data_IF_899040229368
#
_entry.id   IF_899040229368
#
_cell.length_a   1.000
_cell.length_b   1.000
_cell.length_c   1.000
_cell.angle_alpha   90.00
_cell.angle_beta   90.00
_cell.angle_gamma   90.00
#
_symmetry.space_group_name_H-M   'P 1'
#
loop_
_entity.id
_entity.type
_entity.pdbx_description
1 polymer ?
#
# COMPACT_ATOMS: atom_id res chain seq x y z
N UNK A 1 1.00 18.53 -17.47
CA UNK A 1 2.25 17.32 -16.63
C UNK A 1 2.02 18.05 -15.26
N UNK A 2 1.54 19.25 -14.63
CA UNK A 2 1.51 19.88 -13.06
C UNK A 2 0.16 19.54 -13.18
N UNK A 3 -0.55 19.35 -13.52
CA UNK A 3 -2.09 19.31 -12.49
C UNK A 3 -2.47 18.37 -11.73
N UNK A 4 -1.20 17.13 -11.77
CA UNK A 4 -2.04 15.44 -11.04
C UNK A 4 -0.57 15.41 -10.11
N UNK A 5 0.78 15.86 -9.86
CA UNK A 5 1.76 15.63 -9.25
C UNK A 5 1.60 16.44 -7.35
N UNK A 6 0.70 17.57 -7.16
CA UNK A 6 0.33 17.95 -6.10
C UNK A 6 -0.78 18.13 -5.96
N UNK A 7 -1.89 17.17 -5.85
CA UNK A 7 -3.19 16.88 -5.87
C UNK A 7 -3.71 16.69 -4.24
N UNK A 8 -4.25 17.39 -3.29
CA UNK A 8 -4.67 16.84 -1.91
C UNK A 8 -5.59 15.37 -2.02
N UNK A 9 -5.41 14.98 -1.56
CA UNK A 9 -6.33 13.51 -1.34
C UNK A 9 -7.99 13.74 -1.21
N UNK A 10 -7.84 15.15 -0.09
CA UNK A 10 -9.74 15.57 -0.66
C UNK A 10 -10.27 16.31 -1.96
N UNK A 11 -9.33 16.32 -2.54
CA UNK A 11 -9.44 17.18 -3.89
C UNK A 11 -10.76 16.21 -4.77
N UNK A 12 -11.91 16.59 -5.17
CA UNK A 12 -12.93 15.76 -5.46
C UNK A 12 -12.24 14.84 -6.88
N UNK A 13 -11.34 15.40 -7.78
CA UNK A 13 -10.93 14.77 -9.16
C UNK A 13 -9.76 14.14 -8.13
N UNK A 14 -9.42 14.20 -7.21
CA UNK A 14 -8.11 13.27 -7.03
C UNK A 14 -8.40 11.09 -7.36
N UNK A 15 -9.56 11.10 -6.87
CA UNK A 15 -10.08 9.73 -7.23
C UNK A 15 -10.45 9.57 -8.51
N UNK A 16 -11.18 10.52 -9.01
CA UNK A 16 -11.49 10.31 -10.45
C UNK A 16 -9.88 9.96 -11.29
N UNK A 17 -8.63 10.96 -10.75
CA UNK A 17 -7.89 10.58 -11.95
C UNK A 17 -7.27 9.60 -11.41
N UNK A 18 -6.77 9.19 -10.34
CA UNK A 18 -6.28 7.84 -9.92
C UNK A 18 -6.91 6.66 -10.70
N UNK A 19 -8.09 6.71 -10.92
CA UNK A 19 -8.73 5.71 -11.51
C UNK A 19 -8.80 5.66 -12.91
N UNK A 20 -8.87 6.56 -13.11
CA UNK A 20 -8.25 7.06 -15.15
C UNK A 20 -7.04 6.24 -15.36
N UNK A 21 -5.67 6.79 -14.10
CA UNK A 21 -4.59 5.90 -14.27
C UNK A 21 -4.18 4.72 -13.92
N UNK A 22 -5.18 4.08 -13.12
CA UNK A 22 -5.28 2.37 -13.50
C UNK A 22 -5.63 1.72 -14.34
N UNK A 23 -7.03 2.57 -14.61
CA UNK A 23 -7.99 1.86 -16.29
C UNK A 23 -6.64 2.22 -17.28
N UNK A 24 -6.09 2.84 -17.30
CA UNK A 24 -4.99 3.23 -19.15
C UNK A 24 -3.68 2.22 -18.45
N UNK A 25 -3.61 2.14 -17.34
CA UNK A 25 -2.48 0.94 -16.69
C UNK A 25 -2.65 -0.67 -17.30
N UNK A 26 -4.31 -1.30 -17.12
CA UNK A 26 -4.31 -1.94 -16.92
C UNK A 26 -5.02 -2.52 -18.81
N UNK A 27 -4.85 -1.56 -19.28
CA UNK A 27 -5.47 -1.70 -20.55
C UNK A 27 -4.14 -1.62 -22.04
N UNK A 28 -3.39 -1.29 -21.61
CA UNK A 28 -2.05 -0.76 -22.25
C UNK A 28 -0.98 -1.88 -21.88
N UNK A 29 -0.80 -1.92 -20.36
CA UNK A 29 0.50 -2.94 -19.80
C UNK A 29 0.45 -3.73 -19.81
N UNK A 30 0.93 -4.86 -20.57
CA UNK A 30 0.81 -6.42 -19.88
C UNK A 30 0.98 -7.11 -19.14
N UNK A 31 0.03 -6.73 -18.11
CA UNK A 31 -0.01 -6.98 -16.60
C UNK A 31 -1.80 -8.02 -16.54
N UNK A 32 -1.22 -9.25 -15.72
CA UNK A 32 -2.78 -9.91 -15.44
C UNK A 32 -2.86 -9.48 -13.61
N UNK A 33 -3.78 -8.78 -13.22
CA UNK A 33 -4.02 -8.85 -11.87
C UNK A 33 -4.53 -10.06 -11.40
N UNK A 34 -3.61 -10.91 -10.21
CA UNK A 34 -3.81 -11.73 -9.47
C UNK A 34 -4.60 -11.89 -8.28
N UNK A 35 -4.49 -10.97 -7.78
CA UNK A 35 -4.77 -10.86 -6.33
C UNK A 35 -4.52 -9.54 -5.34
N UNK A 36 -4.97 -9.57 -4.16
CA UNK A 36 -4.44 -8.45 -3.46
C UNK A 36 -4.53 -8.79 -2.18
N UNK A 37 -3.12 -9.00 -1.89
CA UNK A 37 -2.45 -9.92 -0.81
C UNK A 37 -2.81 -9.52 0.77
N UNK A 38 -3.37 -10.29 1.56
CA UNK A 38 -3.99 -10.38 3.27
C UNK A 38 -2.23 -11.11 3.44
N UNK A 39 -1.75 -9.85 4.62
CA UNK A 39 -0.45 -10.03 5.06
C UNK A 39 -0.97 -10.63 6.55
N UNK A 40 -0.80 -11.37 7.27
CA UNK A 40 -1.37 -12.19 8.86
C UNK A 40 0.16 -12.94 9.16
N UNK A 41 0.72 -12.04 10.69
CA UNK A 41 1.80 -12.04 11.38
C UNK A 41 1.77 -12.73 12.10
N UNK A 42 2.42 -14.08 12.59
CA UNK A 42 2.26 -14.09 14.27
C UNK A 42 3.50 -14.51 14.65
N UNK A 43 3.86 -14.07 16.03
CA UNK A 43 4.57 -13.81 16.94
C UNK A 43 5.34 -15.16 18.08
N UNK A 44 6.47 -15.33 18.18
CA UNK A 44 6.28 -15.93 19.48
C UNK A 44 5.73 -15.17 20.70
N UNK A 45 5.59 -16.38 21.51
CA UNK A 45 4.71 -15.10 22.60
C UNK A 45 5.12 -14.16 23.45
N UNK A 46 6.75 -14.46 23.67
CA UNK A 46 7.90 -13.34 24.30
C UNK A 46 8.90 -12.25 23.23
N UNK A 47 7.52 -12.35 21.94
CA UNK A 47 7.87 -11.14 21.25
C UNK A 47 7.17 -9.67 21.07
N UNK A 48 7.92 -8.90 21.79
CA UNK A 48 7.15 -7.42 22.01
C UNK A 48 7.49 -6.54 20.86
N UNK A 49 6.60 -5.61 21.01
CA UNK A 49 6.89 -4.22 19.91
C UNK A 49 6.89 -4.68 17.99
N UNK A 50 5.80 -5.47 17.70
CA UNK A 50 5.29 -5.39 16.24
C UNK A 50 3.73 -4.52 16.45
N UNK A 51 4.80 -3.83 14.82
CA UNK A 51 3.76 -2.79 14.46
C UNK A 51 2.97 -3.14 12.83
N UNK A 52 1.72 -3.20 12.67
CA UNK A 52 1.19 -3.57 11.66
C UNK A 52 1.47 -1.98 10.79
N UNK A 53 1.55 -1.99 9.42
CA UNK A 53 2.43 -0.92 8.57
C UNK A 53 1.21 -1.00 7.06
N UNK A 54 0.76 0.08 6.44
CA UNK A 54 0.26 -0.10 5.58
C UNK A 54 1.39 -0.70 4.20
N UNK A 55 2.45 -0.53 4.39
CA UNK A 55 3.32 -0.61 3.58
C UNK A 55 3.34 -2.34 3.57
N UNK A 56 2.90 -3.08 4.85
CA UNK A 56 3.07 -4.74 4.75
C UNK A 56 4.55 -5.18 4.94
N UNK A 57 5.66 -3.89 5.48
CA UNK A 57 6.88 -4.47 5.37
C UNK A 57 6.99 -4.90 7.31
N UNK A 58 7.98 -5.79 7.67
CA UNK A 58 8.03 -5.93 9.03
C UNK A 58 8.74 -4.70 9.56
N UNK A 59 8.77 -4.18 10.55
CA UNK A 59 9.28 -2.78 11.23
C UNK A 59 10.53 -3.57 12.31
N UNK A 60 11.54 -3.98 11.87
CA UNK A 60 12.26 -4.91 13.02
C UNK A 60 12.79 -3.59 14.16
N UNK A 61 13.33 -2.58 13.99
CA UNK A 61 13.52 -1.36 14.96
C UNK A 61 13.23 -1.67 16.56
N UNK A 62 11.67 -2.03 16.24
CA UNK A 62 10.65 -2.29 17.48
C UNK A 62 10.77 -3.31 18.07
N UNK A 63 11.05 -4.18 17.34
CA UNK A 63 10.67 -5.67 18.10
C UNK A 63 11.89 -6.09 19.21
N UNK A 64 11.18 -6.53 20.33
CA UNK A 64 12.13 -6.79 21.69
C UNK A 64 11.64 -8.31 21.10
N UNK A 65 12.81 -9.27 22.42
CA UNK A 65 12.79 -10.49 22.64
C UNK A 65 12.74 -10.74 24.31
N UNK A 66 11.83 -10.83 24.97
CA UNK A 66 11.85 -11.03 26.42
C UNK A 66 12.94 -12.36 26.97
#
# INVERSE_FOLDING_TARGET
>A
MDETLHMSVEDPRYAVNVKRMLAIAMDEVPRIPLYQPYLDAAMQKNISGYASWFHRQFDARAIRKS
#
